data_IF_588161556494
#
_entry.id   IF_588161556494
#
_cell.length_a   1.000
_cell.length_b   1.000
_cell.length_c   1.000
_cell.angle_alpha   90.00
_cell.angle_beta   90.00
_cell.angle_gamma   90.00
#
_symmetry.space_group_name_H-M   'P 1'
#
loop_
_entity.id
_entity.type
_entity.pdbx_description
1 polymer ?
#
# COMPACT_ATOMS: atom_id res chain seq x y z
N UNK A 1 3.27 -26.00 8.80
CA UNK A 1 2.26 -25.82 7.41
C UNK A 1 1.09 -25.19 7.70
N UNK A 2 0.18 -24.01 7.37
CA UNK A 2 -0.90 -24.23 7.10
C UNK A 2 -1.39 -23.97 5.96
N UNK A 3 -2.98 -24.17 6.13
CA UNK A 3 -3.61 -25.21 4.84
C UNK A 3 -4.63 -24.20 4.87
N UNK A 4 -4.69 -22.71 3.82
CA UNK A 4 -6.09 -21.74 4.22
C UNK A 4 -6.81 -22.85 2.84
N UNK A 5 -7.52 -23.11 3.09
CA UNK A 5 -8.35 -23.58 2.01
C UNK A 5 -9.78 -22.34 1.94
N UNK A 6 -9.28 -22.03 0.60
CA UNK A 6 -10.63 -21.02 0.42
C UNK A 6 -12.07 -21.87 -0.22
N UNK A 7 -12.92 -21.41 0.65
CA UNK A 7 -14.96 -21.75 0.49
C UNK A 7 -14.53 -21.99 -0.58
N UNK A 8 -13.92 -21.78 -1.56
CA UNK A 8 -14.53 -21.67 -3.98
C UNK A 8 -13.44 -23.01 -3.96
N UNK A 9 -13.36 -23.85 -3.21
CA UNK A 9 -11.60 -24.94 -3.50
C UNK A 9 -11.71 -25.42 -4.73
N UNK A 10 -12.55 -25.87 -5.38
CA UNK A 10 -12.54 -26.77 -6.74
C UNK A 10 -11.61 -25.95 -7.92
N UNK A 11 -11.13 -24.38 -8.05
CA UNK A 11 -10.39 -24.00 -8.84
C UNK A 11 -9.49 -22.65 -8.44
N UNK A 12 -9.41 -22.46 -7.35
CA UNK A 12 -8.28 -21.86 -7.27
C UNK A 12 -6.99 -22.35 -6.69
N UNK A 13 -5.94 -22.35 -7.16
CA UNK A 13 -4.48 -22.49 -6.76
C UNK A 13 -4.50 -22.77 -4.73
N UNK A 14 -4.39 -23.56 -4.68
CA UNK A 14 -3.95 -23.96 -2.85
C UNK A 14 -2.53 -23.45 -2.37
N UNK A 15 -2.31 -22.20 -1.50
CA UNK A 15 -1.28 -21.47 -1.03
C UNK A 15 -0.67 -22.30 0.15
N UNK A 16 0.40 -22.61 0.12
CA UNK A 16 1.21 -23.51 0.84
C UNK A 16 2.40 -22.18 1.62
N UNK A 17 1.86 -21.90 2.98
CA UNK A 17 3.38 -21.65 3.70
C UNK A 17 3.88 -22.71 4.50
N UNK A 18 4.96 -22.73 4.27
CA UNK A 18 6.21 -22.95 4.79
C UNK A 18 6.90 -21.67 5.49
N UNK A 19 7.40 -22.19 6.92
CA UNK A 19 7.94 -21.36 7.68
C UNK A 19 9.08 -22.39 8.63
N UNK A 20 10.03 -22.04 9.22
CA UNK A 20 10.86 -22.33 10.26
C UNK A 20 10.72 -21.19 11.46
N UNK A 21 9.66 -20.09 11.57
CA UNK A 21 9.56 -19.81 12.64
C UNK A 21 8.41 -20.95 13.67
N UNK A 22 9.40 -20.97 15.07
CA UNK A 22 8.36 -21.49 16.19
C UNK A 22 7.17 -20.31 16.53
N UNK A 23 6.29 -20.51 15.96
CA UNK A 23 5.12 -19.83 15.79
C UNK A 23 4.04 -20.59 15.62
N UNK A 24 2.65 -20.51 16.15
CA UNK A 24 1.49 -21.04 15.53
C UNK A 24 1.17 -20.65 14.41
N UNK A 25 0.60 -21.40 13.33
CA UNK A 25 0.29 -21.47 12.09
C UNK A 25 -0.36 -19.58 11.46
N UNK A 26 -1.51 -19.95 12.67
CA UNK A 26 -2.67 -18.95 12.38
C UNK A 26 -1.25 -17.05 12.54
N UNK A 27 -0.94 -17.10 13.72
CA UNK A 27 0.37 -16.30 13.71
C UNK A 27 1.48 -16.41 12.67
N UNK A 28 1.97 -17.00 12.20
CA UNK A 28 2.76 -17.22 10.63
C UNK A 28 2.10 -16.46 9.46
N UNK A 29 0.27 -17.01 9.20
CA UNK A 29 -0.29 -16.34 8.24
C UNK A 29 -0.34 -14.90 8.60
N UNK A 30 -0.57 -14.24 9.63
CA UNK A 30 -1.30 -12.92 9.85
C UNK A 30 0.60 -12.32 9.70
N UNK A 31 1.55 -12.46 10.25
CA UNK A 31 2.89 -12.20 9.72
C UNK A 31 2.96 -12.00 7.96
N UNK A 32 2.75 -13.26 7.66
CA UNK A 32 2.83 -13.24 6.28
C UNK A 32 2.38 -12.36 5.16
N UNK A 33 0.94 -11.62 5.92
CA UNK A 33 -0.43 -10.56 5.18
C UNK A 33 0.44 -9.62 5.33
N UNK A 34 0.83 -9.18 6.39
CA UNK A 34 2.22 -7.91 6.94
C UNK A 34 3.01 -7.69 6.07
N UNK A 35 3.74 -8.97 5.66
CA UNK A 35 5.11 -9.06 5.06
C UNK A 35 4.67 -8.77 3.12
N UNK A 36 3.30 -9.03 2.64
CA UNK A 36 2.71 -9.39 1.00
C UNK A 36 2.42 -7.73 1.26
N UNK A 37 1.79 -6.73 2.03
CA UNK A 37 1.89 -5.40 1.74
C UNK A 37 2.98 -5.06 1.70
N UNK A 38 3.95 -5.35 2.44
CA UNK A 38 5.70 -4.81 2.15
C UNK A 38 5.92 -4.85 0.22
N UNK A 39 5.87 -6.28 -0.09
CA UNK A 39 5.96 -6.33 -1.16
C UNK A 39 4.79 -5.91 -2.40
N UNK A 40 3.63 -5.47 -1.83
CA UNK A 40 2.71 -5.17 -2.94
C UNK A 40 3.51 -3.35 -2.85
N UNK A 41 3.15 -2.42 -1.84
CA UNK A 41 4.35 -1.09 -1.64
C UNK A 41 5.54 -1.18 -2.71
N UNK A 42 6.64 -2.38 -2.70
CA UNK A 42 8.20 -1.96 -3.55
C UNK A 42 7.18 -3.07 -5.24
N UNK A 43 6.40 -3.73 -5.20
CA UNK A 43 5.86 -3.70 -6.58
C UNK A 43 5.58 -2.42 -7.43
N UNK A 44 4.44 -1.87 -6.23
CA UNK A 44 4.43 -0.22 -6.71
C UNK A 44 5.21 0.51 -7.28
N UNK A 45 6.34 0.91 -6.70
CA UNK A 45 7.29 1.66 -6.72
C UNK A 45 8.09 1.25 -7.28
N UNK A 46 8.42 -0.08 -7.75
CA UNK A 46 9.76 0.04 -8.99
C UNK A 46 9.08 -0.43 -10.30
N UNK A 47 7.69 -1.03 -10.27
CA UNK A 47 7.10 -1.70 -11.71
C UNK A 47 5.58 -1.03 -12.15
N UNK A 48 5.08 -1.33 -11.05
CA UNK A 48 3.57 -0.95 -11.08
C UNK A 48 3.03 0.59 -11.03
N UNK A 49 3.64 1.27 -11.42
CA UNK A 49 3.16 2.73 -10.41
C UNK A 49 4.31 3.99 -11.05
N UNK A 50 5.29 3.79 -10.22
CA UNK A 50 6.59 4.71 -9.89
C UNK A 50 7.74 4.14 -11.11
N UNK A 51 7.70 3.50 -11.59
CA UNK A 51 8.85 3.22 -12.04
C UNK A 51 9.98 3.19 -11.55
N UNK A 52 10.67 3.25 -10.79
CA UNK A 52 11.86 3.65 -10.45
C UNK A 52 13.04 2.56 -11.04
N UNK A 53 12.61 1.26 -11.57
CA UNK A 53 13.80 0.51 -12.73
C UNK A 53 14.12 1.21 -13.91
N UNK A 54 12.62 1.81 -14.13
CA UNK A 54 13.01 2.81 -15.53
C UNK A 54 13.44 3.86 -15.41
N UNK A 55 13.75 4.44 -13.86
CA UNK A 55 14.62 5.58 -14.30
C UNK A 55 16.35 5.81 -14.16
N UNK A 56 16.64 4.64 -13.33
CA UNK A 56 18.10 3.91 -14.05
C UNK A 56 19.13 5.28 -13.18
N UNK A 57 18.39 5.50 -12.12
CA UNK A 57 19.16 6.53 -11.35
C UNK A 57 20.42 5.41 -11.30
N UNK A 58 21.67 6.37 -11.01
CA UNK A 58 22.96 5.58 -10.60
C UNK A 58 23.86 6.81 -9.84
N UNK A 59 24.28 6.28 -8.92
CA UNK A 59 25.18 6.96 -7.96
C UNK A 59 24.26 6.85 -6.29
N UNK A 60 25.12 6.27 -5.16
CA UNK A 60 24.29 6.31 -4.07
C UNK A 60 24.08 7.58 -3.38
N UNK A 61 24.17 8.57 -3.46
CA UNK A 61 23.14 9.71 -2.98
C UNK A 61 21.88 9.65 -3.32
N UNK A 62 22.20 9.82 -5.28
CA UNK A 62 20.86 10.16 -5.75
C UNK A 62 19.88 8.48 -5.47
N UNK A 63 20.69 7.82 -5.64
CA UNK A 63 20.03 6.45 -5.28
C UNK A 63 18.72 6.72 -3.67
N UNK A 64 19.25 6.93 -2.89
CA UNK A 64 19.21 7.43 -1.82
C UNK A 64 17.79 8.73 -1.65
N UNK A 65 18.15 9.70 -2.41
CA UNK A 65 17.01 10.95 -2.34
C UNK A 65 15.68 10.52 -3.20
N UNK A 66 16.03 9.67 -4.07
CA UNK A 66 14.94 9.11 -5.24
C UNK A 66 14.32 8.40 -4.66
N UNK A 67 14.71 7.10 -3.77
CA UNK A 67 14.19 6.42 -2.54
C UNK A 67 13.04 6.78 -1.91
N UNK A 68 13.71 8.11 -1.38
CA UNK A 68 12.96 8.86 -0.45
C UNK A 68 11.44 9.77 -1.03
N UNK A 69 12.04 10.60 -2.31
CA UNK A 69 10.87 10.90 -3.19
C UNK A 69 10.00 10.15 -3.33
N UNK A 70 10.01 8.85 -3.80
CA UNK A 70 9.20 8.12 -4.18
C UNK A 70 8.58 7.14 -2.98
N UNK A 71 8.97 7.07 -2.23
CA UNK A 71 8.35 6.42 -0.94
C UNK A 71 7.21 7.65 -0.34
N UNK A 72 7.87 8.85 0.10
CA UNK A 72 7.18 9.92 0.13
C UNK A 72 5.43 10.29 -0.81
N UNK A 73 6.03 10.14 -1.86
CA UNK A 73 4.96 10.07 -2.88
C UNK A 73 4.20 8.88 -2.74
N UNK A 74 4.71 7.72 -2.67
CA UNK A 74 3.77 6.13 -2.23
C UNK A 74 2.76 6.59 -1.34
N UNK A 75 3.02 7.21 0.31
CA UNK A 75 2.26 7.74 1.27
C UNK A 75 1.57 8.63 0.90
N UNK A 76 1.42 10.08 0.25
CA UNK A 76 0.98 10.65 -0.73
C UNK A 76 -0.38 10.33 -1.27
N UNK A 77 0.10 9.23 -2.18
CA UNK A 77 -1.05 8.03 -3.07
C UNK A 77 -1.57 7.49 -1.94
N UNK A 78 -1.33 6.75 -0.56
CA UNK A 78 -2.03 5.85 -0.16
C UNK A 78 -3.08 6.75 0.70
N UNK A 79 -2.60 8.15 1.56
CA UNK A 79 -3.67 8.76 1.86
C UNK A 79 -5.13 8.98 1.01
N UNK A 80 -4.65 10.00 0.30
CA UNK A 80 -5.74 10.14 -0.93
C UNK A 80 -6.64 9.27 -1.27
N UNK A 81 -5.89 8.02 -1.65
CA UNK A 81 -7.00 6.43 -1.79
C UNK A 81 -7.41 6.19 -0.86
N UNK A 82 -7.00 6.18 0.34
CA UNK A 82 -8.05 5.54 1.24
C UNK A 82 -9.35 6.75 1.74
N UNK A 83 -8.75 8.36 1.58
CA UNK A 83 -9.79 8.86 1.65
C UNK A 83 -11.34 8.61 0.85
N UNK A 84 -11.03 8.17 -0.57
CA UNK A 84 -11.65 8.30 -1.72
C UNK A 84 -12.16 6.70 -2.60
N UNK A 85 -11.36 6.09 -1.07
CA UNK A 85 -11.46 4.39 -1.67
C UNK A 85 -13.08 3.92 -1.96
N UNK A 86 -13.77 4.47 -1.06
CA UNK A 86 -15.43 3.75 -0.89
C UNK A 86 -16.07 4.31 -2.36
N UNK A 87 -15.58 5.35 -2.51
CA UNK A 87 -16.29 5.29 -4.12
C UNK A 87 -15.31 4.93 -5.43
N UNK A 88 -14.91 3.84 -5.27
CA UNK A 88 -14.60 2.83 -6.47
C UNK A 88 -15.51 2.18 -6.81
N UNK A 89 -15.70 1.44 -8.18
CA UNK A 89 -16.38 0.56 -8.53
C UNK A 89 -15.72 -0.51 -7.95
N UNK A 90 -17.39 -1.64 -7.72
CA UNK A 90 -16.85 -2.98 -7.61
C UNK A 90 -17.04 -3.59 -9.28
N UNK A 91 -15.88 -4.51 -8.97
CA UNK A 91 -16.37 -5.50 -10.05
C UNK A 91 -16.39 -6.83 -9.66
N UNK A 92 -17.60 -7.38 -10.69
CA UNK A 92 -17.70 -9.04 -10.20
C UNK A 92 -16.67 -9.62 -10.63
N UNK A 93 -16.61 -10.83 -10.08
CA UNK A 93 -15.51 -11.81 -11.03
C UNK A 93 -16.57 -13.34 -10.91
N UNK A 94 -15.90 -13.94 -12.12
CA UNK A 94 -16.61 -14.81 -12.36
C UNK A 94 -16.95 -16.37 -11.47
N UNK A 95 -16.26 -16.01 -10.10
CA UNK A 95 -16.25 -16.80 -8.83
C UNK A 95 -17.44 -15.95 -8.06
N UNK A 96 -18.29 -15.03 -8.36
CA UNK A 96 -19.18 -14.29 -8.10
C UNK A 96 -18.88 -13.18 -6.79
N UNK A 97 -17.41 -13.27 -6.27
CA UNK A 97 -16.95 -12.31 -5.51
C UNK A 97 -16.87 -11.14 -6.27
N UNK A 98 -17.12 -9.67 -5.36
CA UNK A 98 -17.01 -8.74 -5.58
C UNK A 98 -15.70 -7.91 -5.13
N UNK A 99 -14.68 -7.45 -6.05
CA UNK A 99 -13.65 -6.76 -5.75
C UNK A 99 -13.59 -5.35 -6.18
N UNK A 100 -12.94 -4.20 -5.56
CA UNK A 100 -12.83 -2.71 -5.78
C UNK A 100 -11.96 -3.21 -7.02
N UNK A 101 -12.24 -2.16 -7.94
CA UNK A 101 -11.84 -2.38 -9.67
C UNK A 101 -10.50 -1.64 -9.64
N UNK A 102 -9.86 -1.17 -8.67
CA UNK A 102 -9.21 -0.45 -8.60
C UNK A 102 -8.06 -0.74 -7.06
N UNK A 103 -7.11 -0.50 -6.96
CA UNK A 103 -6.05 -0.73 -5.83
C UNK A 103 -6.09 0.62 -5.08
N UNK A 104 -6.22 1.19 -3.70
CA UNK A 104 -5.85 2.15 -2.77
C UNK A 104 -4.92 3.07 -3.57
N UNK A 105 -3.33 2.68 -4.01
CA UNK A 105 -3.05 2.95 -4.42
C UNK A 105 -3.16 3.97 -5.80
N UNK A 106 -3.43 2.89 -6.68
CA UNK A 106 -3.97 3.70 -8.24
C UNK A 106 -4.97 4.54 -7.82
N UNK A 107 -6.21 4.51 -7.07
CA UNK A 107 -6.99 5.37 -6.69
C UNK A 107 -6.28 6.92 -6.48
N UNK A 108 -5.40 6.79 -5.22
CA UNK A 108 -4.73 7.65 -4.74
C UNK A 108 -3.63 8.54 -5.58
N UNK A 109 -3.00 7.53 -6.94
CA UNK A 109 -2.16 8.37 -8.01
C UNK A 109 -3.53 9.31 -8.85
N UNK A 110 -4.60 8.52 -8.88
CA UNK A 110 -5.96 9.43 -10.30
C UNK A 110 -6.08 10.62 -9.08
N UNK A 111 -6.30 10.43 -7.94
CA UNK A 111 -6.61 11.79 -7.13
C UNK A 111 -5.53 12.85 -7.07
N UNK A 112 -4.10 12.08 -7.19
CA UNK A 112 -3.14 13.86 -7.26
C UNK A 112 -2.93 14.10 -8.52
N UNK A 113 -3.46 13.11 -9.57
CA UNK A 113 -3.30 13.68 -11.22
C UNK A 113 -4.42 14.89 -11.08
N UNK A 114 -5.84 14.47 -10.99
CA UNK A 114 -6.80 15.28 -10.90
C UNK A 114 -6.71 16.46 -9.76
N UNK A 115 -5.94 17.18 -9.15
CA UNK A 115 -6.59 17.78 -8.11
C UNK A 115 -5.43 18.73 -8.59
N UNK A 116 -4.98 19.20 -9.57
CA UNK A 116 -4.05 20.30 -9.92
C UNK A 116 -3.35 21.05 -9.33
N UNK A 117 -1.95 20.43 -8.35
CA UNK A 117 -1.41 20.83 -7.80
C UNK A 117 -0.25 21.69 -8.28
N UNK A 118 -0.50 23.14 -8.46
CA UNK A 118 0.23 24.16 -8.69
C UNK A 118 1.40 24.18 -7.59
N UNK A 119 2.61 23.95 -7.84
CA UNK A 119 4.15 23.70 -6.93
C UNK A 119 3.86 24.67 -6.36
N UNK A 120 3.79 25.78 -5.50
CA UNK A 120 3.79 26.90 -4.90
C UNK A 120 2.28 26.48 -3.65
N UNK A 121 1.60 25.57 -3.85
CA UNK A 121 0.89 24.85 -2.74
C UNK A 121 0.55 23.75 -2.20
N UNK A 122 1.97 23.00 -2.51
CA UNK A 122 2.09 21.65 -2.28
C UNK A 122 2.88 21.82 -0.98
N UNK A 123 3.43 22.89 -0.24
CA UNK A 123 4.56 22.91 1.20
C UNK A 123 3.39 23.36 2.06
N UNK A 124 2.60 23.91 1.94
CA UNK A 124 1.25 24.09 2.86
C UNK A 124 0.16 23.19 2.58
N UNK A 125 0.36 22.19 1.26
CA UNK A 125 -0.65 21.06 1.70
C UNK A 125 -0.24 19.73 2.31
N UNK A 126 1.53 19.68 2.15
CA UNK A 126 2.03 17.82 2.40
C UNK A 126 1.62 18.88 4.49
N UNK A 127 2.17 19.97 4.56
CA UNK A 127 2.09 20.85 6.24
C UNK A 127 0.47 20.33 6.80
N UNK A 128 -0.37 20.56 6.27
CA UNK A 128 -1.97 20.71 6.66
C UNK A 128 -2.37 19.21 6.35
N UNK A 129 -2.21 18.39 5.41
CA UNK A 129 -2.77 17.06 5.49
C UNK A 129 -1.75 15.80 5.91
N UNK A 130 -0.54 15.85 5.91
CA UNK A 130 0.29 15.03 6.75
C UNK A 130 0.41 15.24 7.88
N UNK A 131 1.54 16.54 8.10
CA UNK A 131 2.25 16.93 9.10
C UNK A 131 1.33 17.58 10.21
N UNK A 132 0.00 17.80 9.80
CA UNK A 132 -1.08 18.21 11.44
C UNK A 132 -1.37 16.98 11.72
N UNK A 133 -1.54 16.09 11.25
CA UNK A 133 -2.10 14.82 11.82
C UNK A 133 -1.36 14.27 12.91
N UNK A 134 -0.01 14.99 13.15
CA UNK A 134 0.90 13.97 14.34
C UNK A 134 0.57 14.19 15.89
N UNK A 135 -0.56 15.44 15.76
CA UNK A 135 -0.90 15.64 17.12
C UNK A 135 -2.04 14.76 17.66
N UNK A 136 -2.69 13.69 16.51
CA UNK A 136 -3.85 12.91 17.01
C UNK A 136 -2.68 11.04 17.68
N UNK A 137 -1.71 11.18 16.72
CA UNK A 137 -0.94 9.78 16.93
C UNK A 137 -0.29 9.56 18.41
N UNK A 138 -0.62 10.24 19.20
CA UNK A 138 -0.26 10.48 20.63
C UNK A 138 -1.61 9.28 21.49
N UNK A 139 -0.88 7.85 21.16
CA UNK A 139 -1.83 6.87 21.84
C UNK A 139 -1.92 7.53 23.58
N UNK A 140 -3.20 8.25 24.34
CA UNK A 140 -3.57 8.09 24.91
C UNK A 140 -2.65 7.36 26.36
N UNK A 141 -2.38 7.38 27.41
CA UNK A 141 -1.26 6.41 28.22
C UNK A 141 -1.93 5.52 28.72
N UNK A 142 -1.63 4.23 28.51
CA UNK A 142 -1.82 3.21 29.19
C UNK A 142 -1.97 3.01 30.53
N UNK A 143 -2.59 3.66 31.26
CA UNK A 143 -2.90 3.58 32.65
C UNK A 143 -2.42 2.24 33.40
N UNK A 144 -1.78 2.26 34.18
CA UNK A 144 -1.72 0.61 34.83
C UNK A 144 -2.75 -0.29 35.28
#
# INVERSE_FOLDING_TARGET
>A
MVIKKSEDAEKEPVIFLLTNLSKNAYKVAEDYRKRWQIETCFRHLKTNGFDLEKMNVQGADRCRLMMAIVVFAYSVSIAHGLKKYKSVSLKTYANGKRYRSISVFRKGVECIAEADYRIENWGEYILIHFLSHDRKICPKSINV
#
